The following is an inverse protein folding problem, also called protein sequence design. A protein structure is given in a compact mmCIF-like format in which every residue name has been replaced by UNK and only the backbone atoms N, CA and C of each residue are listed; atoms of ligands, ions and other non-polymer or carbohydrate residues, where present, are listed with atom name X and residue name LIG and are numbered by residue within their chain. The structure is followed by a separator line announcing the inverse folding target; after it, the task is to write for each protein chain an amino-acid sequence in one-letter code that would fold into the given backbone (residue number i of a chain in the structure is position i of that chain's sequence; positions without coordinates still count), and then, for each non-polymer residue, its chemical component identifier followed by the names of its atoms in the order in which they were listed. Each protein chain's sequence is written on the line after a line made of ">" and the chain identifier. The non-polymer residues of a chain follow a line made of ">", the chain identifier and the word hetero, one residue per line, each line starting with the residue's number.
data_IF_514889228769
#
_entry.id   IF_514889228769
#
_cell.length_a   1.000
_cell.length_b   1.000
_cell.length_c   1.000
_cell.angle_alpha   90.00
_cell.angle_beta   90.00
_cell.angle_gamma   90.00
#
_symmetry.space_group_name_H-M   'P 1'
#
loop_
_entity.id
_entity.type
_entity.pdbx_description
1 polymer ?
#
# COMPACT_ATOMS: atom_id res chain seq x y z
N UNK A 1 -5.21 0.05 -24.94
CA UNK A 1 -5.72 0.85 -23.61
C UNK A 1 -5.10 0.18 -21.95
N UNK A 2 -5.80 -1.00 -21.72
CA UNK A 2 -5.31 -1.80 -20.67
C UNK A 2 -3.86 -1.26 -19.93
N UNK A 3 -3.22 -1.54 -21.48
CA UNK A 3 -1.56 -1.72 -20.95
C UNK A 3 -0.87 -0.08 -20.39
N UNK A 4 -1.64 0.87 -21.20
CA UNK A 4 -1.36 2.27 -20.55
C UNK A 4 -1.69 2.35 -19.14
N UNK A 5 -2.90 2.09 -18.77
CA UNK A 5 -3.23 2.31 -17.36
C UNK A 5 -2.81 1.29 -16.51
N UNK A 6 -2.68 0.20 -16.85
CA UNK A 6 -1.09 -0.39 -15.80
C UNK A 6 0.16 0.51 -15.46
N UNK A 7 0.61 0.74 -16.45
CA UNK A 7 1.58 2.04 -16.85
C UNK A 7 1.37 2.85 -15.57
N UNK A 8 0.68 3.54 -15.76
CA UNK A 8 0.28 4.93 -15.34
C UNK A 8 0.03 4.75 -13.62
N UNK A 9 -0.65 3.54 -13.16
CA UNK A 9 -0.24 2.81 -11.44
C UNK A 9 0.39 2.86 -11.35
N UNK A 10 1.49 1.89 -12.34
CA UNK A 10 3.15 2.05 -11.91
C UNK A 10 3.45 3.44 -11.40
N UNK A 11 3.73 3.81 -12.41
CA UNK A 11 4.23 5.46 -12.58
C UNK A 11 3.94 6.18 -11.17
N UNK A 12 2.56 6.27 -11.10
CA UNK A 12 2.06 6.87 -9.81
C UNK A 12 2.28 6.17 -8.32
N UNK A 13 2.34 5.14 -8.35
CA UNK A 13 3.14 4.46 -7.10
C UNK A 13 4.57 4.81 -6.95
N UNK A 14 5.59 4.69 -8.32
CA UNK A 14 6.28 4.84 -8.12
C UNK A 14 6.78 6.44 -7.76
N UNK A 15 6.33 7.41 -8.07
CA UNK A 15 6.82 8.75 -7.96
C UNK A 15 6.00 9.12 -6.63
N UNK A 16 5.09 7.77 -5.87
CA UNK A 16 4.81 8.08 -4.44
C UNK A 16 5.90 7.61 -3.59
N UNK A 17 6.42 6.09 -4.04
CA UNK A 17 7.35 6.03 -3.36
C UNK A 17 8.54 6.78 -3.64
N UNK A 18 9.03 7.24 -4.48
CA UNK A 18 10.14 8.26 -4.26
C UNK A 18 10.40 9.57 -3.68
N UNK A 19 8.57 9.88 -3.80
CA UNK A 19 8.65 11.40 -3.14
C UNK A 19 8.88 10.82 -1.46
N UNK A 20 8.20 10.04 -0.89
CA UNK A 20 8.01 9.50 0.38
C UNK A 20 9.55 9.26 0.80
N UNK A 21 10.34 8.59 0.20
CA UNK A 21 11.81 8.08 0.00
C UNK A 21 12.58 9.53 0.22
N UNK A 22 12.58 10.22 -0.90
CA UNK A 22 13.07 11.77 -0.85
C UNK A 22 13.31 12.74 -0.09
N UNK A 23 11.59 12.77 0.56
CA UNK A 23 11.31 13.42 1.87
C UNK A 23 11.57 13.20 3.35
N UNK A 24 12.09 11.92 3.14
CA UNK A 24 12.20 10.77 4.35
C UNK A 24 14.07 11.03 4.40
N UNK A 25 14.47 10.90 3.32
CA UNK A 25 15.78 10.25 3.32
C UNK A 25 16.34 12.41 3.54
N UNK A 26 15.87 13.71 3.23
CA UNK A 26 16.38 14.60 3.15
C UNK A 26 15.93 15.26 4.80
N UNK A 27 14.91 15.11 5.38
CA UNK A 27 14.83 15.51 6.76
C UNK A 27 14.88 14.30 7.96
N UNK A 28 15.14 13.54 7.76
CA UNK A 28 15.51 12.43 8.57
C UNK A 28 17.09 11.26 8.25
N UNK A 29 18.22 11.96 8.37
CA UNK A 29 19.58 11.29 8.20
C UNK A 29 19.71 10.01 8.37
N UNK A 30 18.74 9.33 9.28
CA UNK A 30 18.60 7.98 9.99
C UNK A 30 18.23 7.23 8.89
N UNK A 31 19.66 5.72 9.24
CA UNK A 31 18.97 4.73 8.25
C UNK A 31 17.05 4.39 8.60
N UNK A 32 16.53 4.25 7.98
CA UNK A 32 15.22 3.94 7.58
C UNK A 32 15.30 2.49 7.81
N UNK A 33 14.70 2.55 9.81
CA UNK A 33 14.40 1.11 10.35
C UNK A 33 13.10 1.26 10.00
N UNK A 34 12.36 0.30 8.97
CA UNK A 34 10.97 0.13 9.42
C UNK A 34 10.43 -0.49 10.83
N UNK A 35 11.10 -1.64 10.70
CA UNK A 35 10.45 -2.52 11.51
C UNK A 35 10.95 -1.95 12.92
N UNK A 36 11.95 -1.33 13.38
CA UNK A 36 12.14 -0.53 14.68
C UNK A 36 11.00 0.76 15.09
N UNK A 37 10.65 1.14 13.89
CA UNK A 37 9.11 2.05 13.76
C UNK A 37 8.39 1.86 14.21
N UNK A 38 7.83 0.84 13.16
CA UNK A 38 6.80 0.31 13.54
C UNK A 38 6.32 -0.74 14.87
N UNK A 39 7.73 -1.49 15.56
CA UNK A 39 7.62 -1.98 16.90
C UNK A 39 7.44 -0.67 17.98
N UNK A 40 7.80 0.57 18.08
CA UNK A 40 7.40 1.89 18.49
C UNK A 40 6.06 2.79 18.33
N UNK A 41 5.88 2.77 17.19
CA UNK A 41 4.56 3.23 17.30
C UNK A 41 3.14 2.30 16.82
N UNK A 42 3.55 1.28 16.78
CA UNK A 42 2.55 -0.05 16.58
C UNK A 42 1.18 0.37 16.08
N UNK A 43 -0.11 0.68 16.91
CA UNK A 43 -1.17 0.92 16.07
C UNK A 43 -1.46 1.84 15.52
N UNK A 44 -0.75 3.10 15.55
CA UNK A 44 -0.91 4.31 14.87
C UNK A 44 -0.25 4.50 13.01
N UNK A 45 0.74 2.97 13.19
CA UNK A 45 1.09 2.70 11.78
C UNK A 45 -0.11 1.62 11.43
N UNK A 46 -0.70 0.97 11.62
CA UNK A 46 -1.95 0.27 11.83
C UNK A 46 -2.66 1.17 10.06
N UNK A 47 -3.48 2.36 11.11
CA UNK A 47 -4.39 3.12 10.10
C UNK A 47 -3.83 3.28 9.41
N UNK A 48 -2.30 3.72 9.18
CA UNK A 48 -1.83 4.55 8.31
C UNK A 48 -1.63 3.30 6.66
N UNK A 49 -1.34 1.48 7.35
CA UNK A 49 -1.39 0.82 6.50
C UNK A 49 -2.34 0.88 5.67
N UNK A 50 -3.79 0.29 6.56
CA UNK A 50 -5.28 0.18 6.40
C UNK A 50 -5.36 1.41 5.00
N UNK A 51 -4.95 2.51 5.35
CA UNK A 51 -5.20 3.45 4.31
C UNK A 51 -4.32 3.40 3.10
N UNK A 52 -3.39 2.92 3.13
CA UNK A 52 -2.30 2.77 2.12
C UNK A 52 -2.74 1.16 1.55
N UNK A 53 -3.63 0.16 1.83
CA UNK A 53 -4.21 -0.46 1.31
C UNK A 53 -5.28 -0.60 0.93
N UNK A 54 -6.17 0.32 1.18
CA UNK A 54 -7.52 0.84 0.29
C UNK A 54 -6.96 1.53 -0.51
N UNK A 55 -6.21 2.55 -0.07
CA UNK A 55 -6.11 3.50 -1.62
C UNK A 55 -5.37 2.27 -2.91
N UNK A 56 -4.29 1.53 -2.64
CA UNK A 56 -4.16 0.75 -3.14
C UNK A 56 -5.06 -0.41 -4.16
N UNK A 57 -6.28 -1.09 -3.20
CA UNK A 57 -7.03 -1.76 -3.70
C UNK A 57 -8.14 -0.53 -4.52
N UNK A 58 -8.21 0.39 -4.54
CA UNK A 58 -9.05 1.12 -5.15
C UNK A 58 -8.04 1.41 -6.44
N UNK A 59 -7.36 1.44 -6.62
CA UNK A 59 -6.23 1.66 -7.78
C UNK A 59 -6.18 1.05 -8.84
N UNK A 60 -6.06 -0.22 -8.10
CA UNK A 60 -6.24 -2.04 -8.43
C UNK A 60 -7.74 -1.83 -9.18
N UNK A 61 -8.52 -1.92 -8.23
CA UNK A 61 -10.32 -2.26 -8.90
C UNK A 61 -10.59 -1.11 -10.18
N UNK A 62 -10.26 0.45 -9.90
CA UNK A 62 -10.04 1.44 -10.95
C UNK A 62 -9.90 0.34 -12.01
N UNK A 63 -8.91 -0.50 -12.46
CA UNK A 63 -8.72 -1.55 -13.58
C UNK A 63 -9.82 -1.76 -14.41
N UNK A 64 -10.56 -1.68 -15.28
CA UNK A 64 -11.55 -2.33 -15.95
C UNK A 64 -11.31 -3.52 -16.58
N UNK A 65 -11.42 -4.60 -15.65
CA UNK A 65 -11.66 -6.28 -15.46
C UNK A 65 -12.96 -6.50 -15.79
N UNK A 66 -13.08 -6.92 -17.42
CA UNK A 66 -14.24 -7.09 -17.49
C UNK A 66 -15.39 -8.42 -16.94
N UNK A 67 -15.42 -8.87 -15.85
CA UNK A 67 -15.92 -10.03 -15.23
C UNK A 67 -16.25 -9.26 -14.09
N UNK A 68 -16.21 -8.52 -13.52
CA UNK A 68 -16.73 -7.93 -12.03
C UNK A 68 -16.72 -6.53 -12.03
N UNK A 69 -17.75 -5.82 -11.07
CA UNK A 69 -17.99 -5.07 -10.53
C UNK A 69 -17.05 -4.11 -10.18
N UNK A 70 -17.00 -3.04 -10.28
CA UNK A 70 -15.93 -1.96 -8.96
C UNK A 70 -15.84 -2.56 -7.62
N UNK A 71 -16.83 -2.48 -7.17
CA UNK A 71 -17.41 -2.77 -5.24
C UNK A 71 -16.63 -4.41 -5.24
N UNK A 72 -16.51 -5.24 -5.77
CA UNK A 72 -16.50 -6.51 -5.89
C UNK A 72 -14.90 -6.50 -6.22
N UNK A 73 -14.35 -5.82 -7.16
CA UNK A 73 -12.76 -5.56 -7.56
C UNK A 73 -12.31 -5.46 -6.16
N UNK A 74 -12.79 -4.21 -5.84
CA UNK A 74 -12.65 -3.49 -4.76
C UNK A 74 -11.94 -4.54 -3.21
N UNK A 75 -13.22 -4.87 -2.77
CA UNK A 75 -13.52 -5.85 -1.88
C UNK A 75 -12.48 -6.83 -2.18
N UNK A 76 -11.88 -7.84 -3.38
CA UNK A 76 -11.29 -9.02 -3.43
C UNK A 76 -10.07 -8.62 -3.35
N UNK A 77 -9.41 -7.39 -4.09
CA UNK A 77 -7.76 -6.47 -3.62
C UNK A 77 -7.93 -6.74 -2.27
N UNK A 78 -8.80 -6.02 -2.06
CA UNK A 78 -8.81 -5.02 -0.58
C UNK A 78 -8.43 -6.14 0.71
N UNK A 79 -9.60 -7.77 0.32
CA UNK A 79 -9.22 -8.63 1.22
C UNK A 79 -7.54 -9.29 1.16
N UNK A 80 -7.24 -9.62 -0.17
CA UNK A 80 -5.87 -10.39 -0.19
C UNK A 80 -4.59 -9.27 0.18
N UNK A 81 -5.17 -7.72 0.28
CA UNK A 81 -4.12 -7.09 0.92
C UNK A 81 -4.30 -6.83 2.42
N UNK A 82 -5.38 -7.05 2.76
CA UNK A 82 -5.55 -7.21 4.14
C UNK A 82 -5.12 -8.49 4.61
N UNK A 83 -4.93 -9.75 4.32
CA UNK A 83 -4.55 -11.23 4.57
C UNK A 83 -3.18 -11.12 4.61
N UNK A 84 -2.33 -10.15 3.48
CA UNK A 84 -1.12 -10.44 3.44
C UNK A 84 -0.28 -9.30 4.68
N UNK A 85 -0.88 -8.30 4.82
CA UNK A 85 -0.69 -7.29 5.95
C UNK A 85 -0.92 -8.17 7.35
N UNK A 86 -2.37 -9.10 7.59
CA UNK A 86 -2.48 -9.66 9.13
C UNK A 86 -1.46 -11.08 9.17
N UNK A 87 -0.59 -11.55 7.90
CA UNK A 87 0.44 -12.63 8.23
C UNK A 87 1.54 -11.48 8.52
N UNK A 88 1.86 -10.06 8.03
CA UNK A 88 3.13 -9.07 8.41
C UNK A 88 2.71 -9.25 10.08
N UNK A 89 1.78 -9.21 10.61
CA UNK A 89 1.55 -8.49 12.15
C UNK A 89 1.98 -9.85 12.93
N UNK A 90 0.95 -10.90 12.96
CA UNK A 90 1.58 -12.10 13.23
C UNK A 90 2.65 -12.78 13.19
N UNK A 91 3.83 -12.55 12.33
CA UNK A 91 5.14 -12.88 12.02
C UNK A 91 5.89 -11.79 12.61
N UNK A 92 5.44 -10.79 12.34
CA UNK A 92 6.21 -9.73 14.07
C UNK A 92 6.00 -9.67 15.49
N UNK A 93 4.51 -10.71 15.77
CA UNK A 93 3.95 -10.74 17.29
C UNK A 93 3.90 -9.64 17.10
N UNK A 94 2.77 -9.00 16.92
CA UNK A 94 2.33 -7.44 17.09
C UNK A 94 0.89 -7.89 17.36
#
# INVERSE_FOLDING_TARGET
>A
MKKLLYLNIILIVLILVASVATFYGYNFPIPFDFIGNFKDYGTQYILIFLLIIGFLASLIASVKIKKYNFKNRFLCVFLILNCLFLGFLVFENI
#
